data_IF_519238728620
#
_entry.id   IF_519238728620
#
_cell.length_a   1.000
_cell.length_b   1.000
_cell.length_c   1.000
_cell.angle_alpha   90.00
_cell.angle_beta   90.00
_cell.angle_gamma   90.00
#
_symmetry.space_group_name_H-M   'P 1'
#
loop_
_entity.id
_entity.type
_entity.pdbx_description
1 polymer ?
#
# COMPACT_ATOMS: atom_id res chain seq x y z
N UNK A 1 3.58 -23.89 11.70
CA UNK A 1 3.26 -22.41 11.55
C UNK A 1 3.55 -21.98 13.22
N UNK A 2 2.26 -22.26 13.81
CA UNK A 2 3.01 -22.13 15.68
C UNK A 2 4.05 -22.53 16.30
N UNK A 3 4.23 -23.60 16.16
CA UNK A 3 5.30 -24.29 16.66
C UNK A 3 7.19 -23.38 16.74
N UNK A 4 6.87 -22.64 15.64
CA UNK A 4 8.00 -22.10 14.68
C UNK A 4 7.74 -20.95 15.36
N UNK A 5 7.08 -20.02 14.94
CA UNK A 5 6.89 -18.58 14.78
C UNK A 5 6.03 -18.20 16.05
N UNK A 6 5.71 -19.03 17.24
CA UNK A 6 4.98 -18.59 18.28
C UNK A 6 3.97 -17.75 18.37
N UNK A 7 4.36 -16.45 18.96
CA UNK A 7 2.99 -15.33 19.41
C UNK A 7 3.40 -14.55 18.16
N UNK A 8 4.07 -14.61 16.79
CA UNK A 8 4.46 -13.98 15.52
C UNK A 8 3.51 -14.44 14.74
N UNK A 9 2.48 -15.84 15.08
CA UNK A 9 1.65 -16.27 14.10
C UNK A 9 0.22 -16.00 14.87
N UNK A 10 -0.68 -15.37 14.48
CA UNK A 10 -1.85 -15.02 14.85
C UNK A 10 -3.41 -15.34 14.35
N UNK A 11 -3.73 -16.19 14.92
CA UNK A 11 -4.88 -16.94 14.18
C UNK A 11 -6.38 -15.92 14.30
N UNK A 12 -7.12 -15.61 13.06
CA UNK A 12 -8.71 -15.18 13.41
C UNK A 12 -8.26 -13.82 13.76
N UNK A 13 -7.74 -12.78 13.17
CA UNK A 13 -7.51 -11.76 13.52
C UNK A 13 -8.60 -11.02 12.63
N UNK A 14 -8.63 -9.78 13.42
CA UNK A 14 -9.70 -9.02 12.82
C UNK A 14 -9.26 -7.63 11.85
N UNK A 15 -9.24 -8.06 10.89
CA UNK A 15 -8.72 -7.17 10.09
C UNK A 15 -8.90 -5.79 10.16
N UNK A 16 -9.50 -5.56 10.56
CA UNK A 16 -9.99 -3.74 11.10
C UNK A 16 -8.64 -3.15 11.92
N UNK A 17 -8.33 -4.07 12.43
CA UNK A 17 -6.88 -3.27 13.05
C UNK A 17 -5.26 -3.86 12.31
N UNK A 18 -5.65 -3.77 11.53
CA UNK A 18 -4.75 -3.83 10.30
C UNK A 18 -4.54 -3.13 8.60
N UNK A 19 -5.86 -2.50 8.55
CA UNK A 19 -6.21 -2.05 7.74
C UNK A 19 -6.04 -0.17 8.18
N UNK A 20 -5.76 0.77 7.31
CA UNK A 20 -5.94 1.85 7.59
C UNK A 20 -7.62 2.39 7.84
N UNK A 21 -8.56 1.67 6.60
CA UNK A 21 -9.71 2.24 7.06
C UNK A 21 -10.54 1.37 7.52
N UNK A 22 -9.76 0.60 8.92
CA UNK A 22 -10.32 0.19 10.26
C UNK A 22 -11.46 -0.32 10.25
N UNK A 23 -11.20 -1.30 8.88
CA UNK A 23 -12.92 -2.46 8.60
C UNK A 23 -12.27 -3.51 8.19
N UNK A 24 -13.01 -4.81 8.01
CA UNK A 24 -12.09 -6.06 7.42
C UNK A 24 -12.48 -7.28 8.77
N UNK A 25 -12.97 -8.00 7.76
CA UNK A 25 -13.15 -9.28 8.85
C UNK A 25 -11.96 -10.29 8.72
N UNK A 26 -11.91 -11.54 9.87
CA UNK A 26 -11.40 -11.86 9.87
C UNK A 26 -9.73 -12.65 9.16
N UNK A 27 -8.70 -12.61 9.28
CA UNK A 27 -7.94 -13.27 8.49
C UNK A 27 -7.74 -14.62 9.14
N UNK A 28 -7.49 -16.22 8.45
CA UNK A 28 -7.31 -16.81 9.10
C UNK A 28 -5.89 -16.83 9.90
N UNK A 29 -5.22 -16.78 9.22
CA UNK A 29 -3.65 -15.81 10.27
C UNK A 29 -2.91 -14.98 9.43
N UNK A 30 -2.48 -14.30 10.65
CA UNK A 30 -1.69 -12.78 10.24
C UNK A 30 -0.09 -13.40 10.61
N UNK A 31 0.59 -13.43 9.58
CA UNK A 31 2.24 -14.18 10.17
C UNK A 31 3.49 -13.18 10.02
N UNK A 32 3.83 -12.91 11.00
CA UNK A 32 5.02 -12.01 10.99
C UNK A 32 6.21 -12.19 10.89
N UNK A 33 7.61 -11.97 9.84
CA UNK A 33 8.33 -13.11 9.99
C UNK A 33 9.76 -11.83 9.26
N UNK A 34 10.41 -12.06 10.07
CA UNK A 34 12.09 -11.46 10.30
C UNK A 34 13.05 -11.78 9.65
N UNK A 35 12.98 -13.28 8.76
CA UNK A 35 13.99 -13.41 7.68
C UNK A 35 13.49 -13.85 6.44
N UNK A 36 14.21 -14.11 5.46
CA UNK A 36 13.61 -14.74 4.18
C UNK A 36 13.45 -16.29 4.23
N UNK A 37 14.25 -16.78 5.22
CA UNK A 37 14.12 -18.19 5.51
C UNK A 37 12.88 -18.31 5.78
N UNK A 38 12.39 -17.63 7.27
CA UNK A 38 11.17 -17.95 7.86
C UNK A 38 10.09 -17.42 6.50
N UNK A 39 9.91 -16.21 5.67
CA UNK A 39 8.82 -16.19 4.82
C UNK A 39 9.00 -17.08 3.95
N UNK A 40 10.05 -17.61 3.07
CA UNK A 40 10.14 -19.37 2.52
C UNK A 40 9.57 -20.12 3.45
N UNK A 41 9.95 -20.36 4.02
CA UNK A 41 9.06 -21.44 5.13
C UNK A 41 7.55 -21.45 5.17
N UNK A 42 7.55 -20.12 5.44
CA UNK A 42 5.36 -19.99 6.15
C UNK A 42 5.05 -19.87 4.39
N UNK A 43 5.51 -19.53 3.32
CA UNK A 43 4.94 -19.18 2.20
C UNK A 43 4.60 -21.16 1.75
N UNK A 44 5.71 -21.90 1.60
CA UNK A 44 5.93 -23.57 1.41
C UNK A 44 4.77 -23.98 2.13
N UNK A 45 4.61 -24.09 3.57
CA UNK A 45 3.82 -24.51 4.51
C UNK A 45 2.03 -24.02 3.98
N UNK A 46 2.20 -23.19 3.66
CA UNK A 46 0.94 -22.64 3.16
C UNK A 46 0.13 -23.33 2.04
N UNK A 47 1.36 -23.06 1.16
CA UNK A 47 1.07 -23.62 -0.49
C UNK A 47 0.55 -25.42 -0.62
N UNK A 48 1.63 -25.77 0.30
CA UNK A 48 1.69 -27.52 0.53
C UNK A 48 -0.09 -27.39 1.20
N UNK A 49 -0.43 -26.81 2.26
CA UNK A 49 -1.98 -26.72 2.90
C UNK A 49 -3.14 -26.58 1.57
N UNK A 50 -2.94 -25.83 0.40
CA UNK A 50 -3.52 -25.70 -0.31
C UNK A 50 -4.62 -24.60 0.22
N UNK A 51 -3.67 -22.88 1.14
CA UNK A 51 -4.06 -22.43 1.34
C UNK A 51 -3.55 -20.99 0.39
N UNK A 52 -4.09 -20.23 0.60
CA UNK A 52 -4.15 -18.84 -0.47
C UNK A 52 -3.37 -18.02 0.79
N UNK A 53 -2.38 -17.65 0.05
CA UNK A 53 -1.62 -16.02 1.07
C UNK A 53 -1.56 -14.85 0.50
N UNK A 54 -1.07 -13.97 1.27
CA UNK A 54 -0.38 -12.39 0.71
C UNK A 54 0.19 -11.66 1.28
N UNK A 55 1.31 -11.12 0.50
CA UNK A 55 1.75 -9.75 1.60
C UNK A 55 0.79 -8.98 2.40
N UNK A 56 1.16 -8.73 3.83
CA UNK A 56 -0.05 -7.71 4.53
C UNK A 56 1.43 -6.52 4.67
N UNK A 57 1.47 -4.95 4.14
CA UNK A 57 2.08 -4.02 4.80
C UNK A 57 1.11 -3.33 6.16
N UNK A 58 1.05 -2.26 5.39
CA UNK A 58 -0.18 -1.33 6.51
C UNK A 58 -1.66 -1.67 6.46
N UNK A 59 -1.59 -2.66 4.84
CA UNK A 59 -3.04 -1.96 5.15
C UNK A 59 -4.01 -0.82 4.28
N UNK A 60 -2.92 0.00 3.58
CA UNK A 60 -2.97 0.96 3.27
C UNK A 60 -4.04 1.45 1.59
N UNK A 61 -3.48 -0.18 1.06
CA UNK A 61 -4.62 -0.81 -0.14
C UNK A 61 -5.17 -1.58 -0.37
N UNK A 62 -5.73 -1.61 1.16
CA UNK A 62 -6.64 -3.34 1.00
C UNK A 62 -7.80 -2.77 1.44
N UNK A 63 -9.24 -3.66 0.76
CA UNK A 63 -10.40 -3.38 1.36
C UNK A 63 -10.53 -4.94 1.54
N UNK A 64 -10.78 -5.82 3.03
CA UNK A 64 -10.98 -6.67 3.13
C UNK A 64 -12.25 -6.97 3.34
N UNK A 65 -13.02 -7.57 2.67
CA UNK A 65 -14.57 -7.67 2.73
C UNK A 65 -14.89 -8.30 4.61
N UNK A 66 -16.27 -8.30 4.42
CA UNK A 66 -16.51 -8.44 6.10
C UNK A 66 -16.75 -9.93 6.52
N UNK A 67 -16.70 -10.53 5.29
CA UNK A 67 -16.48 -12.43 5.64
C UNK A 67 -15.29 -12.58 5.45
N UNK A 68 -13.74 -11.80 5.81
CA UNK A 68 -12.42 -11.71 5.84
C UNK A 68 -11.96 -12.50 4.85
N UNK A 69 -10.82 -13.18 5.14
CA UNK A 69 -9.44 -13.77 4.78
C UNK A 69 -9.37 -15.05 4.79
N UNK A 70 -9.90 -16.01 3.76
CA UNK A 70 -9.34 -17.82 4.38
C UNK A 70 -8.31 -18.26 4.54
N UNK A 71 -7.12 -17.10 4.31
CA UNK A 71 -5.52 -17.53 4.26
C UNK A 71 -4.37 -16.84 5.16
N UNK A 72 -3.59 -16.94 4.52
CA UNK A 72 -2.47 -16.24 5.63
C UNK A 72 -1.77 -14.97 5.24
N UNK A 73 -2.06 -14.22 6.02
CA UNK A 73 -1.34 -12.43 5.57
C UNK A 73 -0.27 -12.67 6.30
N UNK A 74 0.62 -12.24 4.92
CA UNK A 74 2.41 -12.73 5.46
C UNK A 74 3.01 -10.87 5.84
N UNK A 75 3.59 -10.21 7.27
CA UNK A 75 4.15 -9.44 7.22
C UNK A 75 5.42 -9.44 7.60
N UNK A 76 6.15 -8.52 6.64
CA UNK A 76 7.95 -8.52 6.77
C UNK A 76 7.73 -7.38 7.95
N UNK A 77 8.71 -7.76 8.90
CA UNK A 77 9.33 -7.37 10.01
C UNK A 77 11.51 -7.92 10.06
N UNK A 78 11.41 -7.19 11.78
CA UNK A 78 12.90 -7.41 11.57
C UNK A 78 13.78 -6.75 10.78
N UNK A 79 14.82 -8.14 10.32
CA UNK A 79 15.69 -7.10 9.18
C UNK A 79 15.15 -6.80 8.05
N UNK A 80 13.80 -7.83 7.68
CA UNK A 80 12.98 -7.50 6.40
C UNK A 80 12.32 -6.18 6.89
N UNK A 81 12.06 -5.22 7.77
CA UNK A 81 12.32 -4.01 7.60
C UNK A 81 12.81 -2.92 8.51
N UNK A 82 14.18 -3.22 7.95
CA UNK A 82 15.65 -2.25 8.23
C UNK A 82 15.76 -1.26 7.08
N UNK A 83 16.61 -0.25 7.37
CA UNK A 83 16.84 0.86 6.44
C UNK A 83 18.68 0.97 6.44
N UNK A 84 19.02 1.14 5.75
CA UNK A 84 20.52 1.66 5.51
C UNK A 84 20.57 2.16 4.17
N UNK A 85 21.90 3.15 4.40
CA UNK A 85 22.52 3.74 3.50
C UNK A 85 23.41 3.06 2.71
N UNK A 86 23.52 2.55 1.14
CA UNK A 86 24.85 2.32 0.16
C UNK A 86 25.25 3.33 -0.51
N UNK A 87 26.08 3.63 -0.62
CA UNK A 87 26.79 5.28 -1.07
C UNK A 87 25.57 6.05 -1.36
N UNK A 88 24.96 6.45 -2.40
CA UNK A 88 24.03 7.22 -2.85
C UNK A 88 22.37 6.94 -2.34
N UNK A 89 22.80 5.24 -2.73
CA UNK A 89 20.78 4.81 -2.56
C UNK A 89 21.02 4.30 -0.71
N UNK A 90 19.29 4.22 -1.13
CA UNK A 90 19.11 3.61 0.18
C UNK A 90 18.20 2.04 -0.15
N UNK A 91 19.02 1.09 0.53
CA UNK A 91 18.30 0.25 0.65
C UNK A 91 17.16 0.36 1.90
N UNK A 92 16.65 -0.72 1.02
CA UNK A 92 14.61 -0.36 2.42
C UNK A 92 14.67 -1.85 2.38
N UNK A 93 14.20 -2.41 3.13
CA UNK A 93 13.59 -3.85 3.73
C UNK A 93 12.08 -3.53 3.20
N UNK A 94 11.43 -4.70 2.60
CA UNK A 94 9.90 -4.06 2.20
C UNK A 94 8.87 -3.85 3.37
N UNK A 95 9.22 -4.52 4.57
CA UNK A 95 8.40 -4.29 5.40
C UNK A 95 8.50 -2.56 6.28
N UNK A 96 9.90 -2.36 5.75
CA UNK A 96 10.35 -0.68 6.14
C UNK A 96 9.13 0.21 6.10
N UNK A 97 8.74 1.06 6.56
CA UNK A 97 7.29 2.08 6.60
C UNK A 97 7.79 3.00 5.53
N UNK A 98 6.99 3.13 4.35
CA UNK A 98 7.36 4.35 3.64
C UNK A 98 7.49 5.78 4.33
N UNK A 99 6.90 6.29 4.89
CA UNK A 99 7.02 7.67 6.21
C UNK A 99 8.26 7.43 6.93
N UNK A 100 9.08 6.25 7.05
CA UNK A 100 10.16 6.05 8.17
C UNK A 100 11.07 6.51 7.08
N UNK A 101 11.32 5.52 5.73
CA UNK A 101 11.95 5.46 4.49
C UNK A 101 12.18 6.97 4.02
N UNK A 102 11.41 7.77 4.02
CA UNK A 102 11.32 9.43 3.55
C UNK A 102 12.39 9.86 4.36
N UNK A 103 12.08 9.92 5.73
CA UNK A 103 12.85 10.45 7.10
C UNK A 103 14.10 10.23 7.07
N UNK A 104 14.06 9.43 7.02
CA UNK A 104 15.62 8.46 7.01
C UNK A 104 17.05 8.91 5.82
N UNK A 105 16.25 9.25 4.59
CA UNK A 105 17.05 9.24 3.68
C UNK A 105 17.02 10.86 3.66
N UNK A 106 15.94 12.20 4.08
CA UNK A 106 16.04 12.79 4.16
C UNK A 106 17.04 13.86 5.55
N UNK A 107 17.35 12.64 6.62
CA UNK A 107 18.41 13.13 7.26
C UNK A 107 19.73 12.90 6.63
N UNK A 108 19.85 11.88 5.67
CA UNK A 108 21.16 11.42 5.26
C UNK A 108 21.30 12.23 4.20
N UNK A 109 20.76 13.56 3.68
CA UNK A 109 20.72 13.99 2.41
C UNK A 109 20.89 13.65 1.30
N UNK A 110 19.72 12.49 1.33
CA UNK A 110 19.33 11.51 -0.07
C UNK A 110 18.08 12.07 -0.44
N UNK A 111 18.24 12.82 -1.37
CA UNK A 111 17.38 13.12 -2.02
C UNK A 111 16.16 12.39 -3.16
N UNK A 112 15.21 12.61 -3.73
CA UNK A 112 14.21 12.18 -4.79
C UNK A 112 13.43 11.67 -4.37
N UNK A 113 13.00 11.31 -2.96
CA UNK A 113 12.11 10.39 -2.11
C UNK A 113 10.74 11.32 -1.47
N UNK A 114 11.51 12.75 -1.35
CA UNK A 114 10.60 13.29 -0.51
C UNK A 114 8.72 13.85 -1.57
N UNK A 115 8.82 13.08 -2.87
CA UNK A 115 7.03 13.24 -3.00
C UNK A 115 6.40 12.20 -2.30
N UNK A 116 7.37 10.79 -1.87
CA UNK A 116 6.34 10.15 -1.47
C UNK A 116 6.30 10.44 0.27
N UNK A 117 6.31 11.63 0.80
CA UNK A 117 6.54 12.14 2.33
C UNK A 117 4.59 11.32 2.30
N UNK A 118 4.29 11.32 3.78
CA UNK A 118 3.05 11.05 3.70
C UNK A 118 2.06 10.31 3.32
N UNK A 119 2.65 8.81 2.10
CA UNK A 119 2.08 8.00 1.67
C UNK A 119 1.98 6.90 2.67
N UNK A 120 0.81 6.69 2.92
CA UNK A 120 0.76 5.06 3.86
C UNK A 120 1.22 4.06 3.62
N UNK A 121 1.76 3.37 4.40
CA UNK A 121 1.96 1.69 3.94
C UNK A 121 3.60 1.17 4.07
N UNK A 122 3.85 0.37 3.60
CA UNK A 122 5.40 -0.06 3.61
C UNK A 122 6.19 0.22 2.10
N UNK A 123 7.30 -0.18 2.55
CA UNK A 123 8.37 0.10 0.86
C UNK A 123 8.11 -1.04 -0.04
N UNK A 124 7.85 -2.53 0.21
CA UNK A 124 7.42 -3.82 -0.58
C UNK A 124 6.08 -3.43 -1.17
N UNK A 125 4.97 -3.13 -0.40
CA UNK A 125 3.71 -2.48 -0.65
C UNK A 125 3.89 -1.20 -1.97
N UNK A 126 4.54 -0.14 -1.53
CA UNK A 126 5.12 0.61 -2.22
C UNK A 126 5.61 0.32 -3.74
N UNK A 127 6.46 -0.56 -3.93
CA UNK A 127 7.26 -0.70 -4.64
C UNK A 127 6.20 -2.21 -5.65
N UNK A 128 5.68 -2.64 -5.05
CA UNK A 128 4.28 -3.55 -6.09
C UNK A 128 3.09 -2.80 -6.34
N UNK A 129 2.27 -1.50 -5.41
CA UNK A 129 1.94 -0.81 -6.43
C UNK A 129 2.47 0.39 -7.40
N UNK A 130 3.41 0.21 -7.48
CA UNK A 130 4.21 1.22 -8.13
C UNK A 130 3.97 2.54 -7.57
N UNK A 131 3.64 2.95 -6.12
CA UNK A 131 3.44 3.90 -6.00
C UNK A 131 3.70 5.47 -6.59
N UNK A 132 3.36 6.48 -6.60
CA UNK A 132 3.55 7.65 -7.09
C UNK A 132 2.58 9.27 -6.77
N UNK A 133 3.26 9.74 -6.62
CA UNK A 133 2.50 11.31 -6.36
C UNK A 133 3.50 12.45 -7.19
N UNK A 134 2.81 13.68 -7.66
CA UNK A 134 3.41 14.97 -8.33
C UNK A 134 4.69 14.02 -9.27
N UNK A 135 4.09 13.49 -10.42
CA UNK A 135 4.96 13.40 -11.39
C UNK A 135 6.34 12.08 -11.12
N UNK A 136 6.13 11.86 -10.31
CA UNK A 136 7.35 10.50 -9.80
C UNK A 136 6.36 9.03 -9.16
N UNK A 137 6.98 7.99 -9.29
CA UNK A 137 6.57 7.00 -8.32
C UNK A 137 7.83 5.87 -8.25
N UNK A 138 7.92 4.63 -7.67
CA UNK A 138 8.78 3.90 -6.90
C UNK A 138 9.62 3.46 -8.22
N UNK A 139 9.08 2.87 -9.39
CA UNK A 139 9.61 2.39 -10.23
C UNK A 139 11.24 3.51 -10.86
N UNK A 140 10.79 4.52 -10.89
CA UNK A 140 11.76 6.11 -11.33
C UNK A 140 12.98 5.47 -10.57
N UNK A 141 12.92 5.37 -9.02
CA UNK A 141 13.63 5.33 -8.42
C UNK A 141 14.33 3.74 -7.72
N UNK A 142 13.65 2.87 -8.40
CA UNK A 142 14.05 1.47 -7.93
C UNK A 142 14.83 0.79 -8.91
N UNK A 143 16.17 0.99 -8.74
CA UNK A 143 17.46 0.31 -9.20
C UNK A 143 17.59 -1.01 -8.97
N UNK A 144 17.48 -1.54 -7.98
CA UNK A 144 17.28 -3.12 -7.85
C UNK A 144 16.11 -3.32 -6.88
N UNK A 145 15.87 -4.80 -6.95
CA UNK A 145 14.53 -5.57 -6.17
C UNK A 145 14.80 -6.94 -6.01
N UNK A 146 14.90 -7.05 -4.22
CA UNK A 146 14.82 -8.78 -3.75
C UNK A 146 13.88 -8.87 -3.67
N UNK A 147 13.34 -9.82 -4.34
CA UNK A 147 12.17 -11.02 -4.23
C UNK A 147 12.19 -12.55 -3.90
N UNK A 148 11.18 -13.16 -3.13
CA UNK A 148 11.29 -13.96 -2.39
C UNK A 148 10.04 -14.69 -3.78
N UNK A 149 10.29 -15.85 -4.74
CA UNK A 149 9.89 -16.43 -5.63
C UNK A 149 8.59 -17.39 -5.02
N UNK A 150 7.88 -17.48 -5.93
CA UNK A 150 6.72 -18.96 -5.59
C UNK A 150 7.73 -20.32 -4.65
N UNK A 151 8.89 -20.40 -5.54
CA UNK A 151 9.68 -21.63 -4.87
C UNK A 151 10.06 -21.60 -3.75
N UNK A 152 10.07 -20.55 -3.28
CA UNK A 152 11.07 -20.10 -2.12
C UNK A 152 12.75 -19.65 -2.56
N UNK A 153 13.01 -19.47 -3.93
CA UNK A 153 14.05 -19.01 -4.11
C UNK A 153 14.37 -16.97 -3.85
N UNK A 154 15.19 -16.82 -3.82
CA UNK A 154 15.46 -15.61 -3.44
C UNK A 154 16.35 -15.05 -4.91
N UNK A 155 15.79 -14.24 -5.46
CA UNK A 155 15.97 -13.78 -6.77
C UNK A 155 16.34 -11.73 -6.51
N UNK A 156 17.58 -11.31 -6.77
CA UNK A 156 17.64 -9.97 -6.45
C UNK A 156 18.04 -9.61 -8.50
N UNK A 157 16.94 -8.84 -8.66
CA UNK A 157 16.27 -8.24 -10.63
C UNK A 157 16.90 -6.79 -10.44
N UNK A 158 17.29 -6.13 -11.34
CA UNK A 158 17.92 -4.80 -11.75
C UNK A 158 16.21 -4.19 -11.68
N UNK A 159 16.10 -2.96 -11.38
CA UNK A 159 14.77 -2.51 -11.05
C UNK A 159 13.71 -2.43 -12.94
N UNK A 160 15.00 -2.05 -13.84
CA UNK A 160 14.10 -2.30 -15.20
C UNK A 160 14.21 -3.37 -16.08
N UNK A 161 14.19 -4.62 -14.94
CA UNK A 161 13.49 -5.75 -15.60
C UNK A 161 12.75 -6.33 -14.93
N UNK A 162 12.00 -5.67 -14.12
CA UNK A 162 11.00 -5.78 -13.37
C UNK A 162 9.57 -4.27 -14.12
N UNK A 163 8.98 -4.60 -15.56
CA UNK A 163 8.09 -3.29 -15.73
C UNK A 163 7.18 -2.88 -14.90
N UNK A 164 6.58 -1.70 -15.20
CA UNK A 164 5.85 -1.13 -14.09
C UNK A 164 4.59 0.11 -14.95
N UNK A 165 4.00 0.22 -14.43
CA UNK A 165 2.54 0.87 -15.26
C UNK A 165 2.00 1.48 -13.83
N UNK A 166 1.45 2.65 -14.54
CA UNK A 166 0.52 3.57 -13.95
C UNK A 166 0.11 2.82 -12.55
N UNK A 167 0.56 2.70 -11.70
CA UNK A 167 -0.55 1.99 -10.09
C UNK A 167 -0.20 0.32 -9.75
N UNK A 168 0.75 -0.22 -10.89
CA UNK A 168 0.83 -1.34 -11.01
C UNK A 168 2.58 -1.84 -11.21
N UNK A 169 3.15 -2.37 -10.35
CA UNK A 169 4.35 -3.36 -10.77
C UNK A 169 4.01 -4.88 -11.39
N UNK A 170 4.39 -4.75 -12.33
CA UNK A 170 4.41 -6.39 -12.67
C UNK A 170 5.46 -7.37 -12.23
N UNK A 171 5.52 -7.60 -11.06
CA UNK A 171 5.82 -8.50 -10.29
C UNK A 171 5.74 -9.83 -10.95
N UNK A 172 6.45 -11.08 -10.39
CA UNK A 172 6.24 -12.48 -10.49
C UNK A 172 5.50 -12.86 -9.90
N UNK A 173 4.83 -13.24 -9.85
CA UNK A 173 3.40 -14.62 -9.74
C UNK A 173 3.46 -14.98 -8.52
N UNK A 174 2.83 -14.76 -7.56
CA UNK A 174 2.96 -15.72 -6.26
C UNK A 174 4.61 -15.16 -5.06
N UNK A 175 5.34 -13.66 -5.56
CA UNK A 175 6.67 -13.35 -5.20
C UNK A 175 5.91 -12.24 -3.77
N UNK A 176 6.98 -12.15 -3.51
CA UNK A 176 6.91 -11.10 -1.85
C UNK A 176 8.43 -10.27 -2.38
N UNK A 177 8.66 -8.91 -2.49
CA UNK A 177 9.30 -7.88 -2.57
C UNK A 177 9.89 -7.58 -0.72
N UNK A 178 11.17 -8.74 -0.81
CA UNK A 178 11.70 -8.87 0.75
C UNK A 178 12.53 -7.66 0.66
N UNK A 179 13.24 -6.51 -0.13
CA UNK A 179 13.79 -4.89 -0.28
C UNK A 179 13.69 -4.63 -1.38
N UNK A 180 14.17 -3.04 -1.51
CA UNK A 180 14.56 -2.67 -2.92
C UNK A 180 15.24 -1.89 -2.76
N UNK A 181 16.28 -1.53 -3.61
CA UNK A 181 17.07 -0.74 -3.40
C UNK A 181 16.89 0.43 -4.32
N UNK A 182 16.93 2.04 -3.61
CA UNK A 182 16.07 2.82 -4.28
C UNK A 182 17.76 3.75 -4.31
N UNK A 183 18.05 4.29 -6.02
CA UNK A 183 18.85 5.37 -6.57
C UNK A 183 18.44 6.68 -5.80
N UNK A 184 18.65 7.65 -5.58
CA UNK A 184 18.73 8.57 -5.42
C UNK A 184 20.25 9.35 -5.36
N UNK A 185 19.79 10.98 -4.95
CA UNK A 185 21.09 12.03 -5.27
C UNK A 185 21.59 12.40 -3.86
N UNK A 186 22.56 12.94 -3.91
CA UNK A 186 23.14 13.69 -2.95
C UNK A 186 22.89 14.82 -2.62
N UNK A 187 22.12 15.67 -1.38
CA UNK A 187 22.59 16.86 -1.69
C UNK A 187 22.08 17.34 0.26
N UNK A 188 21.81 18.47 0.38
CA UNK A 188 22.12 19.08 1.86
C UNK A 188 20.95 18.29 2.85
N UNK A 189 21.13 17.68 3.79
CA UNK A 189 20.08 17.49 4.80
C UNK A 189 18.99 18.65 4.97
N UNK A 190 19.04 19.47 5.10
CA UNK A 190 18.37 20.76 5.21
C UNK A 190 17.55 20.91 3.99
N UNK A 191 18.13 21.27 2.84
CA UNK A 191 16.89 20.99 1.64
C UNK A 191 16.77 20.16 1.47
N UNK A 192 16.50 18.61 1.63
CA UNK A 192 15.59 17.84 1.34
C UNK A 192 14.90 17.57 2.62
N UNK A 193 14.82 18.10 3.81
CA UNK A 193 13.52 17.85 4.95
C UNK A 193 12.67 18.97 4.76
N UNK A 194 13.47 20.09 3.84
CA UNK A 194 12.43 21.44 3.89
C UNK A 194 11.04 20.82 2.56
N UNK A 195 11.64 20.16 1.26
CA UNK A 195 10.70 19.39 0.43
C UNK A 195 10.10 18.27 1.32
N UNK A 196 10.07 17.90 2.13
CA UNK A 196 9.56 16.80 3.03
C UNK A 196 8.58 17.50 3.55
N UNK A 197 9.01 18.52 4.07
CA UNK A 197 8.08 19.38 5.26
C UNK A 197 6.96 19.93 4.09
N UNK A 198 7.32 20.51 3.22
CA UNK A 198 6.71 21.46 1.72
C UNK A 198 5.47 20.20 1.45
N UNK A 199 6.06 18.97 1.41
CA UNK A 199 5.04 18.08 0.52
C UNK A 199 4.21 17.46 1.74
N UNK A 200 4.27 17.36 2.79
CA UNK A 200 3.62 16.90 4.05
C UNK A 200 2.52 18.28 4.10
N UNK A 201 3.10 19.60 4.43
CA UNK A 201 1.79 20.47 4.14
C UNK A 201 0.84 20.79 3.21
N UNK A 202 1.71 20.48 2.21
CA UNK A 202 0.48 20.11 0.52
C UNK A 202 -0.89 18.96 0.94
N UNK A 203 0.05 17.99 1.25
CA UNK A 203 -0.91 16.49 1.41
C UNK A 203 -2.14 17.24 2.58
N UNK A 204 -1.58 17.80 3.36
CA UNK A 204 -2.15 18.13 4.53
C UNK A 204 -3.77 19.37 4.45
N UNK A 205 -3.53 19.90 3.11
CA UNK A 205 -4.06 20.97 2.94
C UNK A 205 -5.09 19.96 2.02
N UNK A 206 -4.74 19.11 1.06
CA UNK A 206 -5.97 18.64 0.25
C UNK A 206 -6.27 17.23 0.63
N UNK A 207 -6.11 17.04 1.82
CA UNK A 207 -6.28 15.19 1.75
C UNK A 207 -6.84 15.30 3.22
N UNK A 208 -8.27 14.35 3.92
CA UNK A 208 -8.66 14.22 4.78
C UNK A 208 -7.80 13.49 5.81
N UNK A 209 -7.19 14.55 6.50
CA UNK A 209 -6.30 14.09 7.90
C UNK A 209 -7.10 13.74 9.11
N UNK A 210 -6.32 12.58 10.23
CA UNK A 210 -7.35 12.06 10.97
C UNK A 210 -8.12 11.35 10.72
N UNK A 211 -8.36 11.05 9.98
CA UNK A 211 -9.42 10.00 9.44
C UNK A 211 -9.56 8.92 8.66
N UNK A 212 -9.74 7.72 9.45
CA UNK A 212 -9.55 6.26 8.63
C UNK A 212 -9.86 5.99 7.01
N UNK A 213 -8.90 6.16 6.40
CA UNK A 213 -8.91 6.05 5.15
C UNK A 213 -8.11 5.02 4.15
N UNK A 214 -8.18 4.57 2.65
CA UNK A 214 -7.22 4.06 2.23
C UNK A 214 -6.32 4.84 1.19
N UNK A 215 -6.39 6.25 1.39
CA UNK A 215 -5.83 6.77 0.13
C UNK A 215 -7.10 6.91 -1.06
N UNK A 216 -6.33 7.52 -2.41
CA UNK A 216 -7.25 7.30 -3.08
C UNK A 216 -7.70 5.69 -3.46
N UNK A 217 -9.41 6.34 -3.61
CA UNK A 217 -10.04 5.12 -3.81
C UNK A 217 -9.94 4.69 -5.26
N UNK A 218 -9.70 5.21 -6.57
CA UNK A 218 -10.00 5.00 -7.74
C UNK A 218 -8.56 5.76 -8.59
N UNK A 219 -8.19 4.75 -9.26
CA UNK A 219 -7.49 5.42 -10.58
C UNK A 219 -8.08 6.78 -11.26
N UNK A 220 -6.73 7.43 -11.48
CA UNK A 220 -7.20 8.61 -12.68
C UNK A 220 -7.32 7.90 -13.97
N UNK A 221 -8.29 8.45 -14.58
CA UNK A 221 -8.66 7.64 -15.77
C UNK A 221 -8.02 8.26 -17.19
N UNK A 222 -7.31 7.98 -18.68
CA UNK A 222 -6.86 8.67 -19.46
C UNK A 222 -6.79 10.55 -19.78
N UNK A 223 -6.69 11.37 -19.21
CA UNK A 223 -6.82 12.75 -19.58
C UNK A 223 -7.86 13.26 -18.53
N UNK A 224 -7.61 12.88 -17.23
CA UNK A 224 -9.02 13.34 -16.67
C UNK A 224 -8.21 13.00 -15.19
N UNK A 225 -9.12 13.45 -13.97
CA UNK A 225 -8.77 13.36 -12.92
C UNK A 225 -10.13 12.43 -12.22
N UNK A 226 -10.01 11.39 -11.33
CA UNK A 226 -10.65 11.05 -10.69
C UNK A 226 -11.47 11.52 -10.14
N UNK A 227 -10.66 12.42 -8.85
CA UNK A 227 -11.40 13.50 -7.74
C UNK A 227 -12.26 14.47 -8.43
N UNK A 228 -12.02 14.96 -9.72
CA UNK A 228 -12.77 16.07 -10.19
C UNK A 228 -14.13 15.43 -10.84
N UNK A 229 -14.21 14.32 -11.49
CA UNK A 229 -15.60 13.86 -11.94
C UNK A 229 -16.21 13.28 -10.72
N UNK A 230 -15.43 12.60 -9.89
CA UNK A 230 -16.74 12.93 -8.71
C UNK A 230 -16.99 13.30 -7.72
N UNK A 231 -16.30 14.85 -7.70
CA UNK A 231 -16.49 16.14 -7.06
C UNK A 231 -17.79 16.60 -7.91
N UNK A 232 -17.62 16.71 -9.27
CA UNK A 232 -18.48 17.06 -10.32
C UNK A 232 -19.91 16.28 -10.55
N UNK A 233 -20.14 14.97 -10.17
CA UNK A 233 -20.71 14.08 -10.12
C UNK A 233 -21.72 14.10 -8.40
N UNK A 234 -21.32 15.41 -7.73
CA UNK A 234 -21.80 15.39 -6.77
C UNK A 234 -21.91 14.58 -5.64
N UNK A 235 -20.93 14.09 -5.72
CA UNK A 235 -20.45 12.68 -4.31
C UNK A 235 -19.74 13.29 -3.70
N UNK A 236 -19.37 14.38 -3.20
CA UNK A 236 -18.76 14.84 -1.83
C UNK A 236 -19.62 14.58 -0.74
N UNK A 237 -19.41 14.43 0.34
CA UNK A 237 -20.25 13.96 1.45
C UNK A 237 -21.40 12.80 1.37
N UNK A 238 -21.31 12.39 0.26
CA UNK A 238 -22.24 11.13 -0.01
C UNK A 238 -21.67 10.42 0.87
N UNK A 239 -23.16 9.05 1.68
CA UNK A 239 -22.82 8.30 2.85
C UNK A 239 -23.19 6.78 2.62
N UNK A 240 -23.15 6.08 2.84
CA UNK A 240 -23.41 4.64 2.50
C UNK A 240 -23.13 3.68 4.26
N UNK A 241 -24.02 3.84 5.17
CA UNK A 241 -23.53 3.12 6.27
C UNK A 241 -22.91 4.45 7.04
N UNK A 242 -21.26 3.67 7.77
CA UNK A 242 -20.09 4.45 8.05
C UNK A 242 -19.56 5.15 7.16
N UNK A 243 -19.71 4.69 6.31
CA UNK A 243 -18.75 4.98 5.05
C UNK A 243 -18.82 6.55 4.21
N UNK A 244 -18.29 7.30 4.07
CA UNK A 244 -18.37 9.03 3.64
C UNK A 244 -17.41 9.30 2.46
N UNK A 245 -17.82 9.70 1.55
CA UNK A 245 -17.05 10.72 0.69
C UNK A 245 -16.76 12.25 1.17
N UNK A 246 -15.19 12.11 1.09
CA UNK A 246 -14.63 13.33 1.95
C UNK A 246 -14.98 14.28 1.09
N UNK A 247 -15.40 15.44 2.00
CA UNK A 247 -15.50 16.13 1.53
C UNK A 247 -14.71 17.70 1.45
N UNK A 248 -13.48 16.96 1.54
CA UNK A 248 -12.22 17.80 1.25
C UNK A 248 -11.52 17.03 0.18
N UNK A 249 -11.54 15.58 -0.19
CA UNK A 249 -11.23 15.04 -1.60
C UNK A 249 -11.48 13.91 -2.07
N UNK A 250 -12.70 14.48 -3.00
CA UNK A 250 -13.71 13.21 -3.40
C UNK A 250 -13.35 12.11 -3.59
N UNK A 251 -12.24 11.62 -4.64
CA UNK A 251 -11.10 10.38 -4.56
C UNK A 251 -10.97 9.49 -3.06
N UNK A 252 -11.73 9.99 -1.92
CA UNK A 252 -11.36 9.94 -0.69
C UNK A 252 -12.67 9.06 -0.05
N UNK A 253 -12.73 8.10 -0.07
CA UNK A 253 -13.75 7.66 1.20
C UNK A 253 -13.12 7.18 2.90
N UNK A 254 -14.29 8.24 3.63
CA UNK A 254 -13.34 7.94 5.21
C UNK A 254 -14.39 6.79 5.54
N UNK A 255 -13.64 6.29 6.67
CA UNK A 255 -14.69 5.46 7.39
C UNK A 255 -15.13 6.89 8.86
N UNK A 256 -16.29 6.76 9.58
CA UNK A 256 -16.97 8.01 9.77
C UNK A 256 -16.85 7.37 11.56
N UNK A 257 -16.51 6.01 11.79
CA UNK A 257 -16.10 5.35 12.85
C UNK A 257 -17.02 3.97 12.98
N UNK A 258 -17.98 3.86 12.27
CA UNK A 258 -18.65 2.69 11.92
C UNK A 258 -18.73 1.79 10.86
N UNK A 259 -17.96 2.46 10.09
CA UNK A 259 -18.15 1.45 8.32
C UNK A 259 -17.89 0.37 8.54
N UNK A 260 -18.44 -0.96 7.31
CA UNK A 260 -18.17 -2.06 7.23
C UNK A 260 -17.65 -2.09 6.11
N UNK A 261 -16.47 -2.69 5.55
CA UNK A 261 -16.61 -3.23 4.17
C UNK A 261 -17.42 -2.98 2.91
N UNK A 262 -18.48 -3.71 3.33
CA UNK A 262 -19.53 -3.46 2.83
C UNK A 262 -20.22 -2.18 2.42
N UNK A 263 -20.19 -1.36 3.31
CA UNK A 263 -20.48 0.05 2.99
C UNK A 263 -20.05 0.92 2.63
N UNK A 264 -18.36 0.46 2.75
CA UNK A 264 -17.39 1.27 1.59
C UNK A 264 -17.19 0.64 0.22
N UNK A 265 -17.66 -1.05 -0.12
CA UNK A 265 -17.97 -1.39 -1.46
C UNK A 265 -19.02 -0.68 -1.96
N UNK A 266 -20.45 -0.72 -1.46
CA UNK A 266 -21.78 0.19 -1.50
C UNK A 266 -22.04 1.61 -1.68
N UNK A 267 -20.57 2.29 -1.50
CA UNK A 267 -20.24 3.25 -1.72
C UNK A 267 -19.51 3.90 -2.89
N UNK A 268 -18.92 2.71 -3.39
CA UNK A 268 -17.95 2.97 -4.27
C UNK A 268 -18.91 1.92 -5.45
N UNK A 269 -19.72 1.77 -5.37
CA UNK A 269 -19.97 1.23 -6.22
C UNK A 269 -21.83 2.42 -6.56
N UNK A 270 -21.46 3.32 -5.71
CA UNK A 270 -23.09 4.23 -6.24
C UNK A 270 -21.81 5.60 -6.65
N UNK A 271 -20.65 6.12 -6.60
CA UNK A 271 -20.04 6.69 -6.96
C UNK A 271 -19.69 6.63 -8.51
N UNK A 272 -18.93 5.22 -8.72
CA UNK A 272 -18.74 4.51 -10.18
C UNK A 272 -19.84 5.05 -11.14
N UNK A 273 -21.39 4.51 -10.39
CA UNK A 273 -22.51 4.78 -11.32
C UNK A 273 -22.52 5.80 -11.45
N UNK A 274 -22.57 7.37 -10.45
CA UNK A 274 -23.07 8.39 -10.66
C UNK A 274 -22.29 9.08 -11.92
N UNK A 275 -20.59 9.01 -11.94
CA UNK A 275 -19.65 9.59 -12.86
C UNK A 275 -20.08 9.00 -14.06
N UNK A 276 -20.50 7.33 -14.10
CA UNK A 276 -20.94 7.06 -15.92
C UNK A 276 -22.08 7.34 -15.99
N UNK A 277 -22.83 8.04 -15.43
CA UNK A 277 -24.38 8.56 -15.80
C UNK A 277 -23.77 9.83 -15.88
N UNK A 278 -23.04 10.35 -15.44
CA UNK A 278 -22.98 12.39 -15.77
C UNK A 278 -21.43 11.96 -16.76
N UNK A 279 -20.82 11.43 -17.20
CA UNK A 279 -19.42 11.84 -17.63
C UNK A 279 -19.08 10.19 -18.92
N UNK A 280 -19.79 9.37 -18.28
CA UNK A 280 -19.85 8.46 -19.31
C UNK A 280 -18.26 7.52 -19.30
N UNK A 281 -18.30 7.36 -18.53
CA UNK A 281 -16.48 7.28 -17.42
C UNK A 281 -16.70 6.10 -16.69
N UNK A 282 -15.80 4.97 -16.95
CA UNK A 282 -16.03 4.24 -15.54
C UNK A 282 -15.05 4.24 -15.01
N UNK A 283 -14.88 4.26 -13.75
CA UNK A 283 -13.66 4.59 -12.87
C UNK A 283 -13.51 2.84 -12.13
N UNK A 284 -12.13 2.89 -12.33
CA UNK A 284 -11.31 1.61 -11.95
C UNK A 284 -10.88 2.21 -10.59
N UNK A 285 -11.05 0.88 -9.72
CA UNK A 285 -10.72 0.60 -8.36
C UNK A 285 -9.43 0.63 -8.58
N UNK A 286 -8.60 1.61 -7.23
CA UNK A 286 -7.09 1.66 -7.28
C UNK A 286 -6.80 0.60 -5.77
N UNK A 287 -7.72 0.68 -4.59
CA UNK A 287 -7.41 -0.21 -4.13
C UNK A 287 -8.06 -1.62 -4.33
N UNK A 288 -7.33 -2.60 -3.48
CA UNK A 288 -7.52 -4.05 -3.69
C UNK A 288 -8.60 -4.76 -2.90
N UNK A 289 -9.58 -5.01 -3.42
CA UNK A 289 -10.96 -6.20 -2.57
C UNK A 289 -10.14 -7.22 -2.52
N UNK A 290 -10.13 -8.22 -1.29
CA UNK A 290 -9.56 -9.24 -1.07
C UNK A 290 -11.20 -9.59 -0.03
N UNK A 291 -10.88 -10.99 -0.17
CA UNK A 291 -12.18 -11.69 0.60
C UNK A 291 -13.23 -12.47 -0.08
N UNK A 292 -13.76 -13.55 0.44
CA UNK A 292 -15.08 -13.85 -0.23
C UNK A 292 -16.23 -13.36 -0.69
N UNK A 293 -16.62 -13.10 -1.54
CA UNK A 293 -18.27 -12.80 -1.81
C UNK A 293 -19.36 -13.29 -0.72
#
# INVERSE_FOLDING_TARGET
MQESLGDRARFEQPMSAHTTWGVGGPAWCVCQVTSAEEAGFVIRAVVEAGMPWMPLGRGSNLLIRDTGYPGVMLRLAGELASLRREGESLWAGGGAHLPSAVKFAARLGLAGLEWAAGIPGTVGGAVATNAGALDSDMAGITSELTLLLAGGEIATLPGSQVPARYRRRELPEQSLVLAALLALAQDKPEAVSLRVDESLARRRQTQPAGMPCAGSVFKNPPGDFAGRLIEEAGCKGLSVGGAQVSVKHANFIVNRGRATARDVLALMEEVQKRVREAFGVELEPEVEVVGSV
#
